data_IF_883871886293
#
_entry.id   IF_883871886293
#
_cell.length_a   1.000
_cell.length_b   1.000
_cell.length_c   1.000
_cell.angle_alpha   90.00
_cell.angle_beta   90.00
_cell.angle_gamma   90.00
#
_symmetry.space_group_name_H-M   'P 1'
#
loop_
_entity.id
_entity.type
_entity.pdbx_description
1 polymer ?
#
# COMPACT_ATOMS: atom_id res chain seq x y z
N UNK A 1 -19.70 -0.75 34.65
CA UNK A 1 -19.22 -0.81 34.16
C UNK A 1 -19.10 -0.70 33.38
N UNK A 2 -19.07 -0.83 33.59
CA UNK A 2 -18.40 -0.15 32.77
C UNK A 2 -18.05 -0.13 32.07
N UNK A 3 -17.41 -0.59 32.10
CA UNK A 3 -16.89 -0.31 31.50
C UNK A 3 -16.40 -0.22 30.90
N UNK A 4 -16.26 -1.08 30.81
CA UNK A 4 -15.89 -0.55 30.04
C UNK A 4 -15.86 -0.80 29.48
N UNK A 5 -16.07 -0.38 29.48
CA UNK A 5 -15.64 -0.56 28.17
C UNK A 5 -14.88 -0.52 27.81
N UNK A 6 -15.19 -0.77 28.37
CA UNK A 6 -14.63 -0.38 27.65
C UNK A 6 -13.85 0.06 27.39
N UNK A 7 -14.39 -0.44 26.90
CA UNK A 7 -13.91 0.00 26.50
C UNK A 7 -13.59 -0.32 25.85
N UNK A 8 -13.99 -0.11 26.07
CA UNK A 8 -13.12 -0.09 25.45
C UNK A 8 -12.82 0.03 24.68
N UNK A 9 -12.76 -0.60 25.19
CA UNK A 9 -12.24 0.11 23.86
C UNK A 9 -11.93 -0.19 24.11
N UNK A 10 -12.08 -0.12 24.13
CA UNK A 10 -11.45 -0.40 23.51
C UNK A 10 -11.07 -0.10 22.67
N UNK A 11 -11.24 -0.12 22.93
CA UNK A 11 -10.36 0.14 22.16
C UNK A 11 -10.14 0.08 21.95
N UNK A 12 -9.93 0.31 22.37
CA UNK A 12 -9.11 0.78 21.73
C UNK A 12 -8.82 0.87 21.36
N UNK A 13 -8.39 0.51 21.92
CA UNK A 13 -7.57 0.60 21.30
C UNK A 13 -6.81 0.40 21.50
N UNK A 14 -6.75 0.53 21.74
CA UNK A 14 -5.93 0.56 22.04
C UNK A 14 -5.76 0.41 20.97
N UNK A 15 -6.13 0.66 21.10
CA UNK A 15 -5.24 0.35 20.25
C UNK A 15 -3.74 0.70 19.77
N UNK A 16 -3.22 1.63 20.76
CA UNK A 16 -2.19 2.45 20.38
C UNK A 16 -0.90 1.71 20.27
N UNK A 17 -1.06 0.77 20.69
CA UNK A 17 -0.06 -0.09 20.59
C UNK A 17 0.36 -1.07 19.00
N UNK A 18 -1.01 -0.89 18.47
CA UNK A 18 -0.96 -1.12 17.16
C UNK A 18 -0.64 -0.62 16.38
N UNK A 19 -1.17 1.19 16.27
CA UNK A 19 -0.60 2.29 15.32
C UNK A 19 1.23 2.36 15.47
N UNK A 20 1.58 1.67 16.51
CA UNK A 20 3.19 2.03 16.46
C UNK A 20 3.72 0.46 15.19
N UNK A 21 3.12 -0.20 15.42
CA UNK A 21 3.26 -1.14 14.37
C UNK A 21 3.03 -1.71 13.00
N UNK A 22 2.05 -0.42 12.95
CA UNK A 22 1.39 -0.18 11.34
C UNK A 22 2.11 0.91 10.87
N UNK A 23 2.52 0.19 9.19
CA UNK A 23 3.40 1.41 8.66
C UNK A 23 2.53 2.31 8.03
N UNK A 24 2.86 4.13 8.22
CA UNK A 24 1.83 5.11 7.62
C UNK A 24 1.82 4.54 5.97
N UNK A 25 0.16 4.85 5.87
CA UNK A 25 -0.53 4.15 4.64
C UNK A 25 -0.83 5.44 3.79
N UNK A 26 -0.75 5.40 2.52
CA UNK A 26 -1.22 6.97 1.54
C UNK A 26 -2.06 6.25 0.91
N UNK A 27 -2.73 7.35 0.96
CA UNK A 27 -4.32 7.26 -0.57
C UNK A 27 -3.69 8.09 -1.20
N UNK A 28 -3.52 7.75 -2.52
CA UNK A 28 -2.67 8.27 -3.62
C UNK A 28 -3.93 9.01 -4.41
N UNK A 29 -4.41 9.82 -4.52
CA UNK A 29 -5.46 10.76 -5.43
C UNK A 29 -5.38 10.31 -6.89
N UNK A 30 -4.20 10.90 -7.29
CA UNK A 30 -4.07 11.42 -8.72
C UNK A 30 -3.27 9.77 -8.88
N UNK A 31 -3.30 8.67 -8.44
CA UNK A 31 -2.93 7.43 -9.05
C UNK A 31 -1.93 7.69 -9.37
N UNK A 32 -1.23 6.87 -8.92
CA UNK A 32 0.58 6.66 -9.29
C UNK A 32 0.73 5.27 -10.45
N UNK A 33 0.96 5.53 -10.91
CA UNK A 33 0.73 4.47 -12.07
C UNK A 33 1.63 3.38 -12.40
N UNK A 34 1.22 2.04 -11.79
CA UNK A 34 2.42 0.99 -11.50
C UNK A 34 2.36 -0.10 -12.31
N UNK A 35 3.50 -0.89 -12.66
CA UNK A 35 3.17 -1.84 -13.31
C UNK A 35 3.67 -3.18 -12.78
N UNK A 36 2.74 -3.96 -12.68
CA UNK A 36 2.68 -5.55 -12.36
C UNK A 36 3.60 -6.81 -13.64
N UNK A 37 4.93 -7.13 -13.10
CA UNK A 37 5.21 -8.31 -14.12
C UNK A 37 4.66 -9.78 -13.53
N UNK A 38 4.06 -10.57 -14.21
CA UNK A 38 3.82 -11.82 -13.70
C UNK A 38 4.73 -13.16 -14.11
N UNK A 39 4.69 -13.80 -13.38
CA UNK A 39 5.47 -14.92 -13.31
C UNK A 39 5.65 -15.63 -14.59
N UNK A 40 4.91 -15.02 -15.92
CA UNK A 40 5.00 -15.60 -16.74
C UNK A 40 5.46 -14.52 -17.79
N UNK A 41 6.27 -13.51 -17.54
CA UNK A 41 7.04 -12.17 -17.80
C UNK A 41 5.68 -11.17 -18.78
N UNK A 42 4.55 -12.24 -18.48
CA UNK A 42 3.62 -10.47 -19.07
C UNK A 42 3.43 -9.52 -17.56
N UNK A 43 2.98 -8.37 -18.62
CA UNK A 43 2.63 -7.10 -17.47
C UNK A 43 1.74 -6.71 -17.60
N UNK A 44 1.07 -5.81 -16.23
CA UNK A 44 -0.35 -5.39 -16.06
C UNK A 44 0.11 -3.92 -15.87
N UNK A 45 -0.45 -2.99 -16.68
CA UNK A 45 -0.59 -1.77 -16.40
C UNK A 45 -1.74 -1.41 -15.12
N UNK A 46 -1.09 -1.12 -13.80
CA UNK A 46 -2.49 -0.39 -13.20
C UNK A 46 -2.28 0.52 -12.47
N UNK A 47 -3.16 1.26 -11.30
CA UNK A 47 -2.45 2.18 -10.47
C UNK A 47 -2.78 1.76 -8.88
N UNK A 48 -1.89 2.41 -8.21
CA UNK A 48 -1.84 2.28 -6.78
C UNK A 48 -3.10 3.10 -6.74
N UNK A 49 -3.60 2.64 -5.14
CA UNK A 49 -4.70 3.22 -4.66
C UNK A 49 -3.92 4.25 -3.29
N UNK A 50 -3.90 2.62 -2.72
CA UNK A 50 -2.45 3.04 -0.96
C UNK A 50 -1.34 2.62 -1.51
N UNK A 51 -0.45 2.97 -0.70
CA UNK A 51 0.77 2.58 -1.11
C UNK A 51 1.67 2.84 0.69
N UNK A 52 2.41 2.03 1.31
CA UNK A 52 3.10 2.45 2.47
C UNK A 52 3.99 1.24 2.64
N UNK A 53 5.07 0.92 2.94
CA UNK A 53 6.39 0.57 3.15
C UNK A 53 6.32 -0.88 3.23
N UNK A 54 5.28 -1.57 4.15
CA UNK A 54 4.44 -2.70 3.76
C UNK A 54 3.92 -3.63 2.40
N UNK A 55 3.29 -2.71 1.79
CA UNK A 55 2.77 -2.96 0.73
C UNK A 55 1.66 -2.07 0.38
N UNK A 56 0.78 -2.16 -0.23
CA UNK A 56 -0.55 -1.17 -0.67
C UNK A 56 -1.90 -1.65 -1.57
N UNK A 57 -2.31 -1.21 -2.11
CA UNK A 57 -3.87 -1.40 -2.91
C UNK A 57 -3.57 -1.13 -4.46
N UNK A 58 -3.89 -2.15 -5.27
CA UNK A 58 -3.76 -1.44 -6.51
C UNK A 58 -5.33 -1.98 -7.32
N UNK A 59 -5.85 -1.65 -8.10
CA UNK A 59 -7.07 -1.46 -8.47
C UNK A 59 -6.56 -2.42 -10.01
N UNK A 60 -7.78 -3.04 -10.35
CA UNK A 60 -7.37 -3.79 -11.42
C UNK A 60 -8.43 -4.18 -12.25
N UNK A 61 -8.99 -4.94 -13.23
CA UNK A 61 -10.14 -5.21 -14.16
C UNK A 61 -10.17 -6.73 -13.42
N UNK A 62 -9.02 -7.27 -13.81
CA UNK A 62 -9.23 -8.67 -13.53
C UNK A 62 -8.57 -8.91 -12.10
N UNK A 63 -9.07 -9.50 -11.19
CA UNK A 63 -8.08 -9.78 -10.17
C UNK A 63 -6.88 -11.45 -10.22
N UNK A 64 -5.81 -11.03 -9.53
CA UNK A 64 -4.77 -12.28 -9.51
C UNK A 64 -4.88 -13.10 -8.24
N UNK A 65 -4.52 -14.18 -8.29
CA UNK A 65 -4.72 -15.32 -8.12
C UNK A 65 -4.16 -14.80 -6.53
N UNK A 66 -4.74 -15.37 -5.05
CA UNK A 66 -4.12 -15.14 -4.27
C UNK A 66 -2.81 -15.89 -3.95
N UNK A 67 -1.90 -14.83 -3.00
CA UNK A 67 -0.35 -15.40 -2.92
C UNK A 67 0.31 -15.63 -3.88
N UNK A 68 -0.36 -14.76 -5.37
CA UNK A 68 0.75 -14.40 -6.43
C UNK A 68 2.06 -13.88 -6.43
N UNK A 69 2.74 -14.06 -6.16
CA UNK A 69 4.37 -13.66 -6.37
C UNK A 69 4.60 -12.88 -7.67
N UNK A 70 4.69 -11.53 -7.75
CA UNK A 70 4.87 -10.35 -9.00
C UNK A 70 6.02 -9.54 -8.74
N UNK A 71 6.27 -8.90 -9.50
CA UNK A 71 7.41 -7.90 -9.57
C UNK A 71 6.63 -6.51 -9.62
N UNK A 72 6.56 -5.60 -8.91
CA UNK A 72 5.91 -4.34 -8.71
C UNK A 72 7.17 -3.35 -9.15
N UNK A 73 6.55 -2.44 -9.66
CA UNK A 73 7.17 -1.28 -10.76
C UNK A 73 6.55 -0.18 -10.82
N UNK A 74 7.30 1.28 -10.15
CA UNK A 74 6.25 2.38 -9.86
C UNK A 74 7.30 3.46 -9.17
N UNK A 75 6.85 4.95 -9.28
CA UNK A 75 7.52 5.97 -9.13
C UNK A 75 7.33 6.61 -7.60
N UNK A 76 7.89 7.08 -7.01
CA UNK A 76 7.36 7.48 -6.07
C UNK A 76 8.15 8.77 -5.66
N UNK A 77 7.71 10.25 -6.33
CA UNK A 77 8.55 11.37 -6.30
C UNK A 77 9.24 10.80 -7.75
N UNK A 78 10.99 10.86 -7.56
CA UNK A 78 11.73 10.84 -8.06
C UNK A 78 12.50 9.67 -8.19
N UNK A 79 12.19 8.77 -7.79
CA UNK A 79 12.04 7.34 -7.20
C UNK A 79 11.66 6.28 -7.92
N UNK A 80 12.62 5.53 -8.32
CA UNK A 80 11.77 3.56 -9.41
C UNK A 80 12.13 2.98 -7.91
N UNK A 81 10.83 2.60 -8.04
CA UNK A 81 10.62 1.23 -6.77
C UNK A 81 10.42 0.31 -7.40
N UNK A 82 11.33 -1.16 -7.33
CA UNK A 82 10.92 -1.94 -8.39
C UNK A 82 11.16 -3.28 -6.61
N UNK A 83 10.14 -3.69 -6.65
CA UNK A 83 10.32 -4.83 -5.09
C UNK A 83 9.10 -5.82 -5.70
N UNK A 84 9.40 -7.24 -5.29
CA UNK A 84 8.85 -7.96 -5.35
C UNK A 84 7.33 -8.32 -4.22
N UNK A 85 6.27 -8.59 -4.93
CA UNK A 85 4.93 -8.48 -4.00
C UNK A 85 4.50 -9.55 -3.95
N UNK A 86 3.85 -10.09 -3.26
CA UNK A 86 2.50 -10.99 -3.02
C UNK A 86 1.50 -10.42 -3.11
N UNK A 87 0.33 -10.86 -3.67
CA UNK A 87 -0.95 -10.36 -4.11
C UNK A 87 -1.66 -11.39 -2.64
N UNK A 88 -2.45 -10.02 -2.18
CA UNK A 88 -3.54 -10.68 -0.72
C UNK A 88 -5.06 -10.70 -1.61
N UNK A 89 -5.64 -11.27 -0.76
CA UNK A 89 -7.24 -11.65 -1.26
C UNK A 89 -8.10 -10.47 -2.08
N UNK A 90 -8.53 -10.39 -3.32
CA UNK A 90 -9.33 -9.22 -3.99
C UNK A 90 -10.33 -8.69 -3.35
N UNK A 91 -10.94 -7.83 -3.05
CA UNK A 91 -12.08 -6.84 -2.78
C UNK A 91 -12.89 -6.31 -4.38
N UNK A 92 -13.75 -6.63 -4.03
CA UNK A 92 -14.84 -5.93 -5.35
C UNK A 92 -14.68 -3.94 -4.86
N UNK A 93 -15.08 -3.28 -6.15
CA UNK A 93 -15.04 -2.02 -6.52
C UNK A 93 -15.89 -1.66 -7.15
N UNK A 94 -16.08 -0.55 -7.03
CA UNK A 94 -17.35 0.18 -8.33
C UNK A 94 -16.62 -0.30 -9.42
N UNK A 95 -15.46 -0.11 -9.43
CA UNK A 95 -15.22 -0.44 -10.98
C UNK A 95 -14.17 -1.65 -11.16
N UNK A 96 -14.06 -2.53 -11.15
CA UNK A 96 -13.14 -3.37 -11.40
C UNK A 96 -12.77 -4.05 -9.76
N UNK A 97 -11.38 -4.36 -9.65
CA UNK A 97 -11.08 -4.89 -8.50
C UNK A 97 -10.25 -3.87 -7.37
N UNK A 98 -10.35 -4.00 -5.98
CA UNK A 98 -8.92 -3.48 -5.43
C UNK A 98 -8.35 -4.71 -4.77
N UNK A 99 -7.07 -4.58 -4.94
CA UNK A 99 -6.66 -6.21 -4.73
C UNK A 99 -5.23 -5.72 -3.75
N UNK A 100 -5.34 -6.05 -2.24
CA UNK A 100 -4.05 -5.62 -1.72
C UNK A 100 -2.72 -6.39 -2.06
N UNK A 101 -1.65 -5.84 -1.69
CA UNK A 101 -0.27 -6.53 -1.81
C UNK A 101 0.57 -6.42 -0.48
N UNK A 102 1.20 -7.38 -0.43
CA UNK A 102 2.53 -6.99 0.68
C UNK A 102 3.77 -7.40 -0.12
N UNK A 103 4.65 -6.54 0.32
CA UNK A 103 5.95 -6.51 -0.19
C UNK A 103 6.96 -8.31 0.47
N UNK A 104 7.49 -8.48 -0.59
CA UNK A 104 8.34 -9.81 0.44
C UNK A 104 9.62 -9.71 0.09
N UNK A 105 10.03 -9.99 1.25
CA UNK A 105 11.59 -9.66 1.28
C UNK A 105 12.43 -8.61 1.03
N UNK A 106 11.47 -7.66 1.61
CA UNK A 106 11.99 -5.90 1.26
C UNK A 106 12.80 -5.70 2.47
N UNK A 107 14.31 -5.42 2.14
CA UNK A 107 15.46 -4.75 2.94
C UNK A 107 15.16 -3.67 3.57
N UNK A 108 15.21 -3.52 4.75
CA UNK A 108 15.19 -2.67 5.85
C UNK A 108 15.46 -1.43 5.43
N UNK A 109 16.90 -1.09 4.81
CA UNK A 109 17.23 0.16 3.99
C UNK A 109 16.34 0.36 2.99
N UNK A 110 15.52 -0.22 2.11
CA UNK A 110 14.94 0.04 1.35
C UNK A 110 12.99 0.42 2.06
N UNK A 111 12.55 0.31 2.84
CA UNK A 111 11.46 0.58 3.65
C UNK A 111 11.59 1.91 4.21
N UNK A 112 13.15 2.18 4.73
CA UNK A 112 13.15 3.21 5.27
C UNK A 112 13.13 4.54 4.28
N UNK A 113 13.61 4.07 2.96
CA UNK A 113 13.82 4.92 1.86
C UNK A 113 12.63 4.96 1.56
N UNK A 114 11.67 4.30 1.28
CA UNK A 114 10.25 4.29 0.88
C UNK A 114 9.22 5.19 1.67
N UNK A 115 9.41 5.20 2.84
CA UNK A 115 8.79 5.32 3.89
C UNK A 115 9.07 7.44 3.88
N UNK A 116 10.39 7.43 3.86
CA UNK A 116 10.63 8.77 3.31
C UNK A 116 10.30 9.33 2.25
N UNK A 117 10.37 9.01 1.20
CA UNK A 117 9.74 9.18 -0.40
C UNK A 117 7.99 9.71 0.06
N UNK A 118 7.63 8.59 0.57
CA UNK A 118 6.07 8.55 0.42
C UNK A 118 5.43 9.68 1.72
N UNK A 119 6.25 9.85 2.83
CA UNK A 119 6.33 11.27 3.65
C UNK A 119 6.67 12.67 2.87
N UNK A 120 7.31 12.56 2.13
CA UNK A 120 7.70 13.31 1.34
C UNK A 120 6.74 14.07 -0.06
N UNK A 121 6.01 12.83 -0.31
CA UNK A 121 4.92 12.79 -1.02
C UNK A 121 3.59 13.45 -0.26
N UNK A 122 3.54 13.33 0.65
CA UNK A 122 2.05 13.96 1.37
C UNK A 122 2.48 15.00 2.15
N UNK A 123 3.76 15.53 2.39
CA UNK A 123 3.93 16.77 2.45
C UNK A 123 3.55 18.00 1.23
N UNK A 124 4.28 17.41 0.08
CA UNK A 124 4.05 18.24 -0.84
C UNK A 124 2.43 18.43 -1.57
N UNK A 125 1.70 17.49 -1.40
CA UNK A 125 -0.37 17.07 -1.14
C UNK A 125 -0.57 18.24 -0.22
N UNK A 126 0.03 18.53 1.37
CA UNK A 126 -0.41 19.45 1.70
C UNK A 126 -0.18 20.86 1.73
N UNK A 127 0.92 20.80 1.08
CA UNK A 127 1.76 22.10 0.93
C UNK A 127 0.21 22.85 -0.02
N UNK A 128 -0.36 24.20 0.41
CA UNK A 128 -0.76 25.00 -0.51
C UNK A 128 -0.54 25.73 -1.74
N UNK A 129 -0.81 25.29 -2.60
CA UNK A 129 -0.59 25.73 -4.13
C UNK A 129 -0.13 27.67 -3.99
N UNK A 130 0.69 27.63 -4.51
CA UNK A 130 1.33 29.49 -4.31
C UNK A 130 0.91 29.97 -5.92
#
# INVERSE_FOLDING_TARGET
MSQTPATAAQTAPSPTAHKADRPFRVKLRGSILALIRLPNQRELRTHLHQLSSTGGLVQLETPLDEKLEVELIFHVGESTIREKAQMLFPMWATQGWLQPFRFVDMPEERKTSLEQNLNALVQRLREPAL
#
